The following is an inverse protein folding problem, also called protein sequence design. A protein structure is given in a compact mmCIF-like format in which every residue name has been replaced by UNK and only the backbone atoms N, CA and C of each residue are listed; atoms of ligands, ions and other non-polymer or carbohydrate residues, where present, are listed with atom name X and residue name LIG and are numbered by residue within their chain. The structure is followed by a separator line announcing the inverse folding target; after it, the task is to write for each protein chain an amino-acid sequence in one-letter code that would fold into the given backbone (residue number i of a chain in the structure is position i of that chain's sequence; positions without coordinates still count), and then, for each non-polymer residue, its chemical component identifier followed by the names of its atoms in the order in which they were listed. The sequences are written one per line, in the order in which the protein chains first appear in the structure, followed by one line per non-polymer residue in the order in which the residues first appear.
data_IF_554878603605
#
_entry.id   IF_554878603605
#
_cell.length_a   1.000
_cell.length_b   1.000
_cell.length_c   1.000
_cell.angle_alpha   90.00
_cell.angle_beta   90.00
_cell.angle_gamma   90.00
#
_symmetry.space_group_name_H-M   'P 1'
#
loop_
_entity.id
_entity.type
_entity.pdbx_description
1 polymer ?
#
# COMPACT_ATOMS: atom_id res chain seq x y z
N UNK A 1 -27.46 5.71 -30.17
CA UNK A 1 -26.51 6.67 -29.16
C UNK A 1 -26.56 6.90 -27.77
N UNK A 2 -27.00 7.06 -26.90
CA UNK A 2 -27.77 7.39 -25.89
C UNK A 2 -26.47 8.44 -25.02
N UNK A 3 -25.56 9.28 -25.79
CA UNK A 3 -24.39 9.21 -24.75
C UNK A 3 -24.96 11.13 -24.41
N UNK A 4 -24.49 11.03 -23.28
CA UNK A 4 -24.57 12.81 -22.97
C UNK A 4 -23.54 13.20 -23.79
N UNK A 5 -23.11 15.04 -24.04
CA UNK A 5 -22.87 15.66 -24.19
C UNK A 5 -21.65 15.77 -23.27
N UNK A 6 -21.97 16.15 -21.61
CA UNK A 6 -20.62 15.91 -20.88
C UNK A 6 -19.65 14.53 -20.95
N UNK A 7 -20.26 13.66 -21.43
CA UNK A 7 -19.17 12.47 -21.35
C UNK A 7 -18.52 12.73 -22.66
N UNK A 8 -18.63 13.36 -23.84
CA UNK A 8 -17.83 13.48 -24.88
C UNK A 8 -17.27 14.65 -24.92
N UNK A 9 -17.30 15.39 -23.84
CA UNK A 9 -16.20 16.35 -23.72
C UNK A 9 -14.96 16.13 -22.77
N UNK A 10 -15.85 14.83 -21.51
CA UNK A 10 -14.72 14.11 -20.64
C UNK A 10 -14.57 13.28 -22.10
N UNK A 11 -14.43 12.49 -22.80
CA UNK A 11 -13.42 11.68 -23.27
C UNK A 11 -12.44 12.45 -24.86
N UNK A 12 -12.83 13.45 -25.09
CA UNK A 12 -12.04 14.18 -25.98
C UNK A 12 -11.26 14.54 -25.21
N UNK A 13 -11.55 15.35 -23.70
CA UNK A 13 -10.16 16.37 -22.76
C UNK A 13 -9.41 14.56 -22.58
N UNK A 14 -10.05 13.47 -22.11
CA UNK A 14 -8.82 12.14 -21.84
C UNK A 14 -8.14 11.82 -22.80
N UNK A 15 -9.00 11.50 -24.30
CA UNK A 15 -7.94 11.59 -25.52
C UNK A 15 -7.05 12.56 -25.69
N UNK A 16 -6.92 14.06 -25.64
CA UNK A 16 -6.03 15.22 -25.79
C UNK A 16 -4.84 14.65 -24.97
N UNK A 17 -5.42 14.20 -23.37
CA UNK A 17 -4.03 14.30 -22.63
C UNK A 17 -3.47 13.03 -22.30
N UNK A 18 -4.05 12.05 -22.81
CA UNK A 18 -3.55 10.44 -22.27
C UNK A 18 -3.35 9.49 -23.87
N UNK A 19 -4.32 9.96 -24.78
CA UNK A 19 -4.12 9.42 -26.44
C UNK A 19 -5.54 8.46 -26.15
N UNK A 20 -5.95 8.07 -24.97
CA UNK A 20 -7.32 6.99 -24.80
C UNK A 20 -8.11 7.53 -24.09
N UNK A 21 -9.73 7.09 -24.99
CA UNK A 21 -10.59 7.22 -24.11
C UNK A 21 -11.17 6.67 -23.23
N UNK A 22 -10.29 5.47 -22.85
CA UNK A 22 -10.75 4.98 -21.32
C UNK A 22 -10.14 4.86 -20.35
N UNK A 23 -10.60 5.44 -18.82
CA UNK A 23 -10.39 6.06 -17.93
C UNK A 23 -8.64 5.60 -17.63
N UNK A 24 -7.97 6.03 -17.04
CA UNK A 24 -6.77 5.70 -16.61
C UNK A 24 -7.06 4.91 -15.30
N UNK A 25 -5.97 3.65 -14.55
CA UNK A 25 -6.51 3.19 -13.53
C UNK A 25 -6.49 4.45 -12.51
N UNK A 26 -7.35 4.82 -11.34
CA UNK A 26 -7.00 5.49 -10.90
C UNK A 26 -6.02 5.27 -9.97
N UNK A 27 -5.41 6.60 -9.25
CA UNK A 27 -4.26 6.53 -8.86
C UNK A 27 -4.50 5.83 -7.23
N UNK A 28 -3.45 4.80 -7.01
CA UNK A 28 -4.12 3.75 -5.96
C UNK A 28 -5.38 4.84 -5.01
N UNK A 29 -6.48 3.47 -5.23
CA UNK A 29 -7.38 3.71 -4.07
C UNK A 29 -7.60 3.14 -2.83
N UNK A 30 -6.94 3.51 -2.03
CA UNK A 30 -6.73 2.89 -0.52
C UNK A 30 -5.99 4.09 0.78
N UNK A 31 -6.23 3.33 1.64
CA UNK A 31 -5.09 4.23 2.80
C UNK A 31 -3.72 3.41 2.43
N UNK A 32 -3.02 4.71 1.96
CA UNK A 32 -1.62 4.00 2.35
C UNK A 32 -1.16 2.93 3.22
N UNK A 33 -0.80 2.01 3.42
CA UNK A 33 -0.10 0.89 4.21
C UNK A 33 0.52 1.44 5.46
N UNK A 34 0.88 1.45 6.67
CA UNK A 34 1.03 2.42 7.60
C UNK A 34 3.07 1.59 7.61
N UNK A 35 2.87 0.68 7.23
CA UNK A 35 4.02 -0.55 6.68
C UNK A 35 4.31 -0.31 5.33
N UNK A 36 5.29 0.44 4.69
CA UNK A 36 6.10 0.26 3.66
C UNK A 36 6.57 -1.43 3.30
N UNK A 37 6.74 -1.42 2.11
CA UNK A 37 7.58 -2.95 1.84
C UNK A 37 8.50 -2.98 2.06
N UNK A 38 9.67 -2.08 2.22
CA UNK A 38 10.87 -2.27 2.93
C UNK A 38 10.82 -3.22 4.77
N UNK A 39 9.70 -2.48 5.36
CA UNK A 39 9.46 -2.81 6.53
C UNK A 39 9.31 -4.40 6.96
N UNK A 40 7.60 -4.58 5.49
CA UNK A 40 7.15 -5.98 5.62
C UNK A 40 8.67 -6.79 5.12
N UNK A 41 9.51 -6.98 4.49
CA UNK A 41 11.09 -7.29 4.30
C UNK A 41 11.34 -7.75 5.15
N UNK A 42 11.51 -6.10 6.26
CA UNK A 42 12.43 -6.57 7.38
C UNK A 42 11.66 -7.76 8.58
N UNK A 43 10.35 -7.51 8.54
CA UNK A 43 9.52 -8.67 9.51
C UNK A 43 9.88 -9.79 8.84
N UNK A 44 9.80 -10.00 7.72
CA UNK A 44 9.70 -11.26 7.33
C UNK A 44 11.55 -11.89 7.19
N UNK A 45 12.22 -11.13 7.02
CA UNK A 45 13.96 -11.74 7.52
C UNK A 45 14.55 -11.76 8.66
N UNK A 46 13.63 -11.31 9.86
CA UNK A 46 13.56 -11.83 11.29
C UNK A 46 13.00 -12.93 11.35
N UNK A 47 11.62 -13.07 10.95
CA UNK A 47 10.84 -14.56 10.88
C UNK A 47 11.46 -15.54 10.45
N UNK A 48 12.68 -15.56 9.48
CA UNK A 48 13.50 -16.46 8.31
C UNK A 48 14.31 -17.03 9.51
N UNK A 49 15.26 -15.94 10.57
CA UNK A 49 16.36 -15.95 11.54
C UNK A 49 15.71 -16.50 12.59
N UNK A 50 14.75 -15.84 12.90
CA UNK A 50 13.90 -16.57 14.23
C UNK A 50 12.21 -16.82 14.09
N UNK A 51 12.07 -18.33 14.18
CA UNK A 51 10.89 -18.34 13.69
C UNK A 51 9.66 -17.76 15.23
N UNK A 52 10.36 -17.90 16.04
CA UNK A 52 9.55 -18.11 17.12
C UNK A 52 9.65 -16.53 17.99
N UNK A 53 9.94 -15.85 17.63
CA UNK A 53 10.18 -14.59 17.87
C UNK A 53 8.45 -13.71 17.97
N UNK A 54 7.98 -13.25 19.10
CA UNK A 54 6.77 -12.53 19.45
C UNK A 54 6.46 -11.27 19.00
N UNK A 55 5.07 -10.95 18.56
CA UNK A 55 5.24 -9.72 18.48
C UNK A 55 5.78 -8.38 19.00
N UNK A 56 5.72 -8.29 20.26
CA UNK A 56 6.78 -7.40 20.82
C UNK A 56 7.95 -7.20 20.84
N UNK A 57 8.92 -8.01 20.88
CA UNK A 57 9.97 -8.51 20.47
C UNK A 57 10.48 -8.01 18.75
N UNK A 58 9.52 -8.51 17.96
CA UNK A 58 9.57 -7.75 16.09
C UNK A 58 9.31 -6.30 16.39
N UNK A 59 8.36 -5.80 17.58
CA UNK A 59 8.65 -4.41 17.79
C UNK A 59 9.49 -3.60 18.72
N UNK A 60 10.53 -4.27 19.06
CA UNK A 60 11.93 -3.82 19.80
C UNK A 60 12.43 -3.66 18.25
N UNK A 61 12.79 -4.48 17.60
CA UNK A 61 13.58 -4.98 16.93
C UNK A 61 13.44 -3.85 15.44
N UNK A 62 12.25 -3.61 14.99
CA UNK A 62 11.94 -2.55 14.39
C UNK A 62 11.81 -1.46 15.11
N UNK A 63 12.11 -1.27 15.91
CA UNK A 63 12.36 0.14 16.75
C UNK A 63 14.04 0.52 16.73
N UNK A 64 14.70 -0.51 17.00
CA UNK A 64 15.90 -0.57 16.98
C UNK A 64 17.21 -0.41 15.45
N UNK A 65 16.60 -1.04 14.83
CA UNK A 65 17.20 -1.70 13.20
C UNK A 65 16.70 -0.40 12.29
N UNK A 66 15.23 -0.32 12.54
CA UNK A 66 14.35 0.49 11.76
C UNK A 66 13.80 1.74 11.98
N UNK A 67 13.99 2.32 13.47
CA UNK A 67 13.90 3.33 13.66
C UNK A 67 12.00 4.02 13.58
N UNK A 68 11.39 3.02 13.71
CA UNK A 68 10.10 2.57 13.55
C UNK A 68 9.17 2.41 14.65
N UNK A 69 8.10 3.04 15.25
CA UNK A 69 7.39 2.73 16.45
C UNK A 69 6.42 2.43 15.97
N UNK A 70 5.66 1.29 15.69
CA UNK A 70 4.52 0.69 15.12
C UNK A 70 3.77 -0.16 16.53
N UNK A 71 2.59 0.40 16.57
CA UNK A 71 1.84 -0.15 17.70
C UNK A 71 1.49 -2.07 17.25
N UNK A 72 1.99 -2.55 18.36
CA UNK A 72 1.62 -4.71 18.06
C UNK A 72 0.27 -4.45 17.47
N UNK A 73 -0.78 -3.85 17.61
CA UNK A 73 -2.11 -4.02 16.54
C UNK A 73 -2.37 -3.43 15.32
N UNK A 74 -1.37 -2.75 14.79
CA UNK A 74 -0.82 -2.65 13.73
C UNK A 74 0.32 -3.46 12.68
N UNK A 75 1.19 -4.15 13.62
CA UNK A 75 1.90 -5.36 13.17
C UNK A 75 0.64 -7.07 12.83
N UNK A 76 0.28 -6.71 13.80
CA UNK A 76 -0.99 -8.08 13.76
C UNK A 76 -1.97 -7.93 12.44
N UNK A 77 -2.58 -6.74 12.59
CA UNK A 77 -3.12 -6.52 11.14
C UNK A 77 -2.39 -6.61 10.05
N UNK A 78 -1.26 -5.93 9.80
CA UNK A 78 -0.46 -6.10 8.77
C UNK A 78 0.49 -7.45 8.61
N UNK A 79 0.93 -8.41 9.27
CA UNK A 79 0.89 -9.99 8.89
C UNK A 79 -0.06 -10.90 8.58
N UNK A 80 -1.45 -10.56 9.04
CA UNK A 80 -2.35 -11.42 8.88
C UNK A 80 -3.18 -11.17 7.45
N UNK A 81 -3.16 -9.79 6.78
CA UNK A 81 -3.57 -9.83 5.49
C UNK A 81 -2.57 -10.07 4.63
#
# INVERSE_FOLDING_TARGET
LVVSRASLYRWKKSFQEIGSTTRPPSPLRGCPRIITQAILSACLNIYQKEPEVYLDELRWHLAMDHHIAISTSALQKTLVD
#
